data_IF_748154554462
#
_entry.id   IF_748154554462
#
_cell.length_a   1.000
_cell.length_b   1.000
_cell.length_c   1.000
_cell.angle_alpha   90.00
_cell.angle_beta   90.00
_cell.angle_gamma   90.00
#
_symmetry.space_group_name_H-M   'P 1'
#
loop_
_entity.id
_entity.type
_entity.pdbx_description
1 polymer ?
#
# COMPACT_ATOMS: atom_id res chain seq x y z
N UNK A 1 -13.05 3.18 10.03
CA UNK A 1 -13.02 4.08 9.15
C UNK A 1 -11.93 5.15 8.97
N UNK A 2 -10.92 5.11 8.05
CA UNK A 2 -9.20 6.12 8.13
C UNK A 2 -10.31 7.48 7.73
N UNK A 3 -8.95 8.38 7.65
CA UNK A 3 -9.14 9.69 7.02
C UNK A 3 -9.27 9.65 5.51
N UNK A 4 -10.26 10.64 5.09
CA UNK A 4 -10.04 10.94 3.24
C UNK A 4 -10.24 12.55 3.41
N UNK A 5 -9.31 12.90 2.10
CA UNK A 5 -9.48 13.91 1.71
C UNK A 5 -9.77 14.02 0.33
N UNK A 6 -10.63 14.87 -0.24
CA UNK A 6 -10.78 15.11 -1.53
C UNK A 6 -10.34 16.60 -2.21
N UNK A 7 -10.19 16.23 -3.49
CA UNK A 7 -9.82 17.30 -4.33
C UNK A 7 -10.47 17.04 -5.60
N UNK A 8 -10.73 18.21 -6.60
CA UNK A 8 -11.40 18.31 -7.84
C UNK A 8 -11.44 17.10 -8.84
N UNK A 9 -9.71 16.17 -8.73
CA UNK A 9 -9.55 14.93 -9.78
C UNK A 9 -8.80 14.26 -9.02
N UNK A 10 -8.64 13.64 -7.59
CA UNK A 10 -7.96 13.14 -6.54
C UNK A 10 -8.60 12.62 -5.32
N UNK A 11 -8.52 11.61 -4.76
CA UNK A 11 -8.82 11.04 -3.58
C UNK A 11 -8.10 10.53 -2.69
N UNK A 12 -7.28 11.28 -1.37
CA UNK A 12 -6.57 11.09 -0.69
C UNK A 12 -7.25 10.13 0.19
N UNK A 13 -6.88 8.64 0.69
CA UNK A 13 -7.40 7.83 1.58
C UNK A 13 -6.61 7.42 2.31
N UNK A 14 -6.82 7.15 3.92
CA UNK A 14 -6.19 6.12 4.95
C UNK A 14 -6.45 4.60 4.33
N UNK A 15 -6.14 3.68 3.58
CA UNK A 15 -6.36 2.74 3.88
C UNK A 15 -5.83 1.45 4.87
N UNK A 16 -6.58 0.19 4.86
CA UNK A 16 -6.53 -0.89 6.11
C UNK A 16 -6.26 -2.02 5.19
N UNK A 17 -6.23 -3.37 6.14
CA UNK A 17 -5.96 -4.61 5.38
C UNK A 17 -6.83 -4.98 5.01
N UNK A 18 -7.90 -4.55 4.53
CA UNK A 18 -9.02 -5.11 3.43
C UNK A 18 -8.64 -4.39 1.99
N UNK A 19 -7.57 -3.50 1.70
CA UNK A 19 -7.10 -3.25 0.58
C UNK A 19 -5.83 -3.73 0.35
N UNK A 20 -5.22 -4.52 1.19
CA UNK A 20 -4.26 -5.27 0.59
C UNK A 20 -3.93 -5.87 -0.47
N UNK A 21 -4.75 -5.94 -1.26
CA UNK A 21 -4.95 -6.85 -2.72
C UNK A 21 -4.96 -5.57 -3.86
N UNK A 22 -5.89 -4.42 -3.63
CA UNK A 22 -5.51 -3.45 -4.64
C UNK A 22 -3.83 -2.68 -4.73
N UNK A 23 -3.50 -2.35 -3.29
CA UNK A 23 -2.06 -1.94 -3.06
C UNK A 23 -1.26 -3.58 -3.45
N UNK A 24 -1.32 -4.72 -3.49
CA UNK A 24 -0.67 -6.13 -4.09
C UNK A 24 -0.70 -5.58 -5.58
N UNK A 25 -1.92 -5.48 -6.01
CA UNK A 25 -1.97 -5.45 -7.98
C UNK A 25 -1.06 -4.11 -8.04
N UNK A 26 -0.93 -3.02 -7.49
CA UNK A 26 -0.66 -1.41 -7.98
C UNK A 26 1.05 -2.21 -7.99
N UNK A 27 1.85 -2.43 -6.79
CA UNK A 27 3.05 -2.81 -6.84
C UNK A 27 3.51 -3.78 -7.90
N UNK A 28 2.84 -4.97 -8.34
CA UNK A 28 2.94 -5.87 -9.17
C UNK A 28 3.15 -5.01 -10.29
N UNK A 29 1.69 -4.49 -10.65
CA UNK A 29 1.73 -3.95 -12.10
C UNK A 29 3.02 -2.82 -12.69
N UNK A 30 3.41 -1.91 -11.47
CA UNK A 30 4.87 -1.66 -11.70
C UNK A 30 5.89 -1.33 -11.28
N UNK A 31 6.13 -2.66 -10.82
CA UNK A 31 7.60 -3.70 -10.38
C UNK A 31 8.85 -3.18 -11.36
N UNK A 32 8.42 -3.41 -12.64
CA UNK A 32 9.33 -3.23 -13.92
C UNK A 32 9.86 -2.05 -13.73
N UNK A 33 8.73 -1.02 -13.30
CA UNK A 33 8.99 0.71 -13.39
C UNK A 33 9.82 1.08 -12.22
N UNK A 34 9.34 0.59 -11.46
CA UNK A 34 9.87 1.18 -9.87
C UNK A 34 11.24 0.28 -9.30
N UNK A 35 11.70 -0.63 -9.64
CA UNK A 35 12.91 -1.14 -9.24
C UNK A 35 14.16 -0.18 -10.01
N UNK A 36 13.91 0.24 -11.20
CA UNK A 36 15.33 0.97 -11.12
C UNK A 36 15.19 2.43 -10.11
N UNK A 37 14.22 2.70 -9.41
CA UNK A 37 14.22 3.78 -8.43
C UNK A 37 14.04 3.68 -7.07
N UNK A 38 13.56 2.93 -7.06
CA UNK A 38 13.71 2.20 -5.33
C UNK A 38 14.20 1.43 -4.93
N UNK A 39 14.46 1.33 -3.41
CA UNK A 39 15.63 0.06 -2.76
C UNK A 39 15.03 -1.54 -3.30
N UNK A 40 15.81 -2.20 -3.16
CA UNK A 40 15.43 -3.73 -3.82
C UNK A 40 14.28 -4.58 -2.56
N UNK A 41 13.02 -4.49 -3.38
CA UNK A 41 12.01 -5.45 -2.32
C UNK A 41 12.46 -6.61 -2.54
N UNK A 42 12.71 -7.55 -1.62
CA UNK A 42 12.08 -9.05 -1.21
C UNK A 42 10.97 -9.43 -1.59
N UNK A 43 10.88 -11.05 -2.69
CA UNK A 43 9.82 -11.15 -3.37
C UNK A 43 8.52 -11.65 -2.09
N UNK A 44 8.76 -11.67 -0.52
CA UNK A 44 7.88 -11.70 0.04
C UNK A 44 6.94 -10.01 0.12
N UNK A 45 7.58 -9.04 -0.74
CA UNK A 45 6.75 -7.76 -0.75
C UNK A 45 5.74 -7.99 -1.48
N UNK A 46 5.85 -8.52 -2.81
CA UNK A 46 4.82 -9.16 -3.56
C UNK A 46 4.08 -10.10 -3.06
N UNK A 47 3.41 -10.37 -2.00
CA UNK A 47 2.59 -11.35 -1.46
C UNK A 47 1.42 -10.46 -0.68
N UNK A 48 0.64 -11.12 -1.07
CA UNK A 48 -1.06 -10.40 -0.23
C UNK A 48 -0.83 -10.79 1.56
N UNK A 49 -0.34 -11.49 2.11
CA UNK A 49 -0.25 -11.44 3.11
C UNK A 49 0.39 -10.42 3.94
N UNK A 50 1.41 -10.67 3.00
CA UNK A 50 2.64 -9.40 3.32
C UNK A 50 2.28 -8.25 3.14
N UNK A 51 1.40 -7.38 2.68
CA UNK A 51 0.63 -6.48 2.14
C UNK A 51 -0.20 -5.60 3.25
N UNK A 52 -1.50 -6.80 3.33
CA UNK A 52 -2.12 -7.01 4.56
C UNK A 52 -1.21 -6.12 6.01
N UNK A 53 -0.16 -7.20 6.42
CA UNK A 53 0.32 -7.36 7.52
C UNK A 53 1.05 -5.70 7.92
N UNK A 54 1.24 -4.89 6.34
CA UNK A 54 1.97 -3.73 6.46
C UNK A 54 0.98 -2.94 6.63
N UNK A 55 -0.18 -2.80 5.54
CA UNK A 55 -1.19 -2.01 6.52
C UNK A 55 -2.10 -1.78 7.49
N UNK A 56 -2.00 -3.00 8.05
CA UNK A 56 -2.46 -3.17 9.57
C UNK A 56 -1.30 -2.56 10.55
N UNK A 57 -0.05 -2.62 10.57
CA UNK A 57 0.93 -2.29 10.94
C UNK A 57 1.00 -0.46 11.10
N UNK A 58 0.68 -0.33 9.62
CA UNK A 58 0.75 1.61 9.59
C UNK A 58 -0.41 2.18 10.04
N UNK A 59 -1.69 1.13 9.74
CA UNK A 59 -2.54 2.06 10.61
C UNK A 59 -2.59 1.81 12.21
N UNK A 60 -1.72 1.24 12.68
CA UNK A 60 -1.33 1.09 14.53
C UNK A 60 -1.03 2.08 14.80
N UNK A 61 0.15 2.73 13.95
CA UNK A 61 1.39 3.64 14.18
C UNK A 61 0.64 4.99 13.49
N UNK A 62 -0.41 5.37 12.91
CA UNK A 62 -1.43 6.12 13.18
C UNK A 62 -2.26 6.81 13.87
N UNK A 63 -2.48 5.92 14.68
CA UNK A 63 -3.41 5.87 15.98
C UNK A 63 -2.52 6.53 17.39
N UNK A 64 -1.12 6.46 17.05
CA UNK A 64 -0.37 6.88 18.05
C UNK A 64 0.05 8.84 18.22
#
# INVERSE_FOLDING_TARGET
MGKIYYTDRLILKELDELNGKIVLDYNIRNKEFFQKYEPKRHDVFYTLSYQKSQLKMDRKFSEI
#
